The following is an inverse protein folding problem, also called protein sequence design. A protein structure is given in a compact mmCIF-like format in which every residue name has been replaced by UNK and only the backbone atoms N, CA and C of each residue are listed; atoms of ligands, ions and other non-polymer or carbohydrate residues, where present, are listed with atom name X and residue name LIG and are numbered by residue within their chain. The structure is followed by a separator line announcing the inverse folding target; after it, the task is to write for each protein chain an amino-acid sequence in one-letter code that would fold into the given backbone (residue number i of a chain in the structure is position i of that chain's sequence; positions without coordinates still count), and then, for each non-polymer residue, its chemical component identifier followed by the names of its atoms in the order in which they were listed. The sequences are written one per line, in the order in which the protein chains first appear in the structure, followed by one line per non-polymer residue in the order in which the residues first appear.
data_IF_588215828845
#
_entry.id   IF_588215828845
#
_cell.length_a   1.000
_cell.length_b   1.000
_cell.length_c   1.000
_cell.angle_alpha   90.00
_cell.angle_beta   90.00
_cell.angle_gamma   90.00
#
_symmetry.space_group_name_H-M   'P 1'
#
loop_
_entity.id
_entity.type
_entity.pdbx_description
1 polymer ?
#
# COMPACT_ATOMS: atom_id res chain seq x y z
N UNK A 1 -36.79 10.47 16.84
CA UNK A 1 -35.13 10.42 17.21
C UNK A 1 -34.34 10.09 16.50
N UNK A 2 -34.57 8.48 15.58
CA UNK A 2 -34.05 7.89 15.13
C UNK A 2 -33.54 9.24 13.69
N UNK A 3 -34.74 9.45 13.04
CA UNK A 3 -34.53 10.52 11.62
C UNK A 3 -33.41 11.30 11.85
N UNK A 4 -33.66 12.21 13.27
CA UNK A 4 -32.81 12.89 13.16
C UNK A 4 -31.08 13.11 13.24
N UNK A 5 -30.58 11.34 13.79
CA UNK A 5 -29.39 10.79 13.95
C UNK A 5 -29.42 10.17 12.52
N UNK A 6 -30.60 9.38 11.88
CA UNK A 6 -29.76 9.22 10.55
C UNK A 6 -29.89 10.10 9.66
N UNK A 7 -29.99 11.49 9.33
CA UNK A 7 -29.87 12.63 8.52
C UNK A 7 -28.76 13.00 8.63
N UNK A 8 -28.22 13.30 9.85
CA UNK A 8 -27.09 13.72 10.60
C UNK A 8 -25.70 13.35 10.31
N UNK A 9 -25.42 11.78 10.26
CA UNK A 9 -24.69 10.36 9.69
C UNK A 9 -25.04 10.61 8.43
N UNK A 10 -25.95 10.82 7.53
CA UNK A 10 -26.14 10.72 5.82
C UNK A 10 -24.96 12.43 5.25
N UNK A 11 -25.64 13.24 6.00
CA UNK A 11 -24.86 14.61 5.71
C UNK A 11 -23.16 14.76 6.09
N UNK A 12 -22.57 14.19 6.66
CA UNK A 12 -21.12 13.76 6.79
C UNK A 12 -21.01 12.86 5.54
N UNK A 13 -21.29 11.57 5.62
CA UNK A 13 -21.07 11.07 4.81
C UNK A 13 -20.25 11.41 3.30
N UNK A 14 -20.71 12.05 2.69
CA UNK A 14 -19.68 13.06 1.60
C UNK A 14 -18.63 13.29 1.83
N UNK A 15 -17.98 14.18 3.11
CA UNK A 15 -17.19 15.24 3.18
C UNK A 15 -16.57 13.59 4.20
N UNK A 16 -16.97 12.35 4.93
CA UNK A 16 -16.36 11.64 4.80
C UNK A 16 -15.32 10.72 3.97
N UNK A 17 -16.53 10.72 3.22
CA UNK A 17 -16.35 9.95 1.44
C UNK A 17 -15.20 10.49 1.05
N UNK A 18 -15.23 11.38 0.81
CA UNK A 18 -14.05 12.14 -0.27
C UNK A 18 -12.35 12.19 0.59
N UNK A 19 -12.74 12.46 1.74
CA UNK A 19 -11.40 12.23 2.80
C UNK A 19 -10.58 11.27 2.85
N UNK A 20 -11.92 9.76 2.60
CA UNK A 20 -11.99 8.66 2.65
C UNK A 20 -10.85 8.02 1.34
N UNK A 21 -11.16 8.63 0.24
CA UNK A 21 -10.88 8.33 -1.35
C UNK A 21 -9.55 9.22 -1.21
N UNK A 22 -9.67 10.42 -0.66
CA UNK A 22 -7.57 10.89 -0.93
C UNK A 22 -6.96 10.38 -0.13
N UNK A 23 -7.38 10.10 1.64
CA UNK A 23 -6.44 9.14 2.39
C UNK A 23 -6.21 8.26 1.41
N UNK A 24 -7.24 7.20 0.74
CA UNK A 24 -6.50 5.85 0.30
C UNK A 24 -5.96 6.31 -0.99
N UNK A 25 -5.97 7.65 -1.73
CA UNK A 25 -4.98 7.14 -2.90
C UNK A 25 -3.59 7.95 -2.07
N UNK A 26 -3.52 8.39 -1.27
CA UNK A 26 -2.16 9.03 -0.40
C UNK A 26 -1.80 7.57 -0.14
N UNK A 27 -2.10 6.82 0.70
CA UNK A 27 -1.20 5.46 1.04
C UNK A 27 -1.03 4.86 0.10
N UNK A 28 -1.99 4.69 -1.04
CA UNK A 28 -2.31 4.15 -2.10
C UNK A 28 -0.08 4.28 -3.07
N UNK A 29 -0.40 5.55 -3.10
CA UNK A 29 1.32 6.06 -3.73
C UNK A 29 2.34 5.61 -2.80
N UNK A 30 2.30 6.15 -1.47
CA UNK A 30 3.55 5.41 -0.30
C UNK A 30 3.77 4.21 -0.43
N UNK A 31 2.95 3.60 -0.68
CA UNK A 31 2.69 1.77 -0.79
C UNK A 31 3.37 1.36 -2.06
N UNK A 32 3.11 2.26 -2.94
CA UNK A 32 3.04 1.81 -4.30
C UNK A 32 5.19 1.80 -4.58
N UNK A 33 5.44 3.12 -4.15
CA UNK A 33 6.76 3.44 -4.12
C UNK A 33 7.64 2.13 -3.14
N UNK A 34 6.94 1.94 -2.16
CA UNK A 34 7.88 0.79 -1.32
C UNK A 34 7.49 -0.84 -2.04
N UNK A 35 6.46 -1.13 -2.68
CA UNK A 35 6.49 -2.12 -3.01
C UNK A 35 6.97 -2.67 -4.86
N UNK A 36 7.58 -1.46 -5.30
CA UNK A 36 8.04 -1.71 -6.20
C UNK A 36 10.07 -2.35 -6.04
N UNK A 37 10.11 -1.64 -5.04
CA UNK A 37 11.52 -1.90 -4.44
C UNK A 37 11.47 -3.47 -3.70
N UNK A 38 10.43 -3.64 -3.25
CA UNK A 38 10.02 -5.29 -2.83
C UNK A 38 10.19 -6.42 -3.39
N UNK A 39 9.35 -5.86 -5.06
CA UNK A 39 8.97 -6.42 -6.10
C UNK A 39 10.19 -6.84 -6.79
N UNK A 40 11.00 -5.90 -7.12
CA UNK A 40 12.49 -6.05 -7.56
C UNK A 40 13.42 -6.82 -7.10
N UNK A 41 13.62 -7.04 -5.36
CA UNK A 41 14.31 -7.23 -5.22
C UNK A 41 13.91 -8.88 -4.84
N UNK A 42 12.57 -9.15 -4.99
CA UNK A 42 11.91 -10.47 -4.67
C UNK A 42 12.65 -11.53 -6.25
N UNK A 43 12.07 -10.49 -7.47
CA UNK A 43 12.79 -11.05 -8.42
C UNK A 43 14.44 -11.26 -8.77
N UNK A 44 14.66 -10.43 -8.01
CA UNK A 44 16.49 -10.66 -8.43
C UNK A 44 17.00 -11.89 -7.53
N UNK A 45 16.06 -11.90 -6.42
CA UNK A 45 16.33 -13.39 -5.50
C UNK A 45 16.30 -14.41 -6.08
N UNK A 46 14.84 -14.84 -7.04
CA UNK A 46 14.41 -16.16 -7.85
C UNK A 46 14.72 -16.02 -8.66
N UNK A 47 15.69 -15.01 -9.17
CA UNK A 47 16.41 -15.30 -10.58
C UNK A 47 18.08 -15.83 -10.11
N UNK A 48 18.54 -15.18 -8.56
CA UNK A 48 19.77 -15.95 -8.53
C UNK A 48 19.79 -16.79 -7.57
N UNK A 49 18.84 -17.54 -6.81
CA UNK A 49 18.19 -18.56 -6.74
C UNK A 49 18.69 -19.67 -7.99
N UNK A 50 17.92 -19.45 -8.94
CA UNK A 50 18.03 -20.29 -10.24
C UNK A 50 19.47 -20.17 -10.77
N UNK A 51 20.04 -19.62 -10.59
CA UNK A 51 21.50 -19.25 -11.24
C UNK A 51 22.41 -19.56 -10.46
N UNK A 52 22.39 -19.94 -9.01
CA UNK A 52 23.31 -20.53 -8.48
C UNK A 52 24.65 -19.22 -8.12
N UNK A 53 24.03 -18.42 -7.94
CA UNK A 53 25.19 -17.09 -7.32
C UNK A 53 25.21 -16.83 -5.92
N UNK A 54 26.29 -16.88 -5.64
CA UNK A 54 26.53 -16.99 -3.63
C UNK A 54 25.91 -15.48 -3.79
N UNK A 55 25.41 -15.07 -2.33
CA UNK A 55 25.36 -14.17 -1.96
C UNK A 55 26.89 -12.73 -1.68
N UNK A 56 26.48 -11.67 -2.08
CA UNK A 56 27.44 -10.48 -2.24
C UNK A 56 28.55 -10.58 -0.75
N UNK A 57 28.46 -11.17 -0.01
CA UNK A 57 28.94 -11.45 1.12
C UNK A 57 29.25 -12.26 1.63
N UNK A 58 29.38 -13.51 1.17
CA UNK A 58 30.24 -14.49 1.09
C UNK A 58 31.73 -14.54 1.37
N UNK A 59 32.74 -13.54 0.90
CA UNK A 59 33.97 -13.40 1.44
C UNK A 59 34.13 -11.99 2.34
N UNK A 60 33.72 -12.14 3.24
CA UNK A 60 33.80 -10.81 4.18
C UNK A 60 34.31 -11.41 5.44
#
# INVERSE_FOLDING_TARGET
MDDFWASAIWSILPTLGVGLIFWFIMRAVIQADKQERKAYAAIEAKERARMGVPAPDADR
#
